data_IF_927658853950
#
_entry.id   IF_927658853950
#
_cell.length_a   1.000
_cell.length_b   1.000
_cell.length_c   1.000
_cell.angle_alpha   90.00
_cell.angle_beta   90.00
_cell.angle_gamma   90.00
#
_symmetry.space_group_name_H-M   'P 1'
#
loop_
_entity.id
_entity.type
_entity.pdbx_description
1 polymer ?
#
# COMPACT_ATOMS: atom_id res chain seq x y z
N UNK A 1 -18.79 6.69 -0.06
CA UNK A 1 -18.12 6.01 1.35
C UNK A 1 -18.12 7.14 2.63
N UNK A 2 -17.63 8.39 2.62
CA UNK A 2 -17.34 9.07 3.54
C UNK A 2 -18.51 9.59 4.35
N UNK A 3 -19.83 10.31 3.70
CA UNK A 3 -20.99 10.13 3.70
C UNK A 3 -21.74 8.94 4.31
N UNK A 4 -21.53 7.70 4.52
CA UNK A 4 -21.95 6.76 4.82
C UNK A 4 -21.29 6.56 6.70
N UNK A 5 -19.99 6.55 6.04
CA UNK A 5 -19.18 6.79 7.60
C UNK A 5 -19.54 7.68 8.71
N UNK A 6 -19.96 8.98 7.88
CA UNK A 6 -20.57 10.25 8.84
C UNK A 6 -21.70 9.77 8.95
N UNK A 7 -22.79 9.01 8.82
CA UNK A 7 -23.93 8.69 8.94
C UNK A 7 -24.24 7.16 10.05
N UNK A 8 -22.96 6.97 9.78
CA UNK A 8 -22.92 5.34 10.46
C UNK A 8 -21.77 5.56 11.85
N UNK A 9 -21.24 6.35 11.94
CA UNK A 9 -19.86 6.60 12.95
C UNK A 9 -19.42 5.30 13.35
N UNK A 10 -18.24 5.05 12.53
CA UNK A 10 -17.49 3.70 12.76
C UNK A 10 -16.32 3.78 14.00
N UNK A 11 -16.43 3.47 14.82
CA UNK A 11 -14.73 3.11 15.48
C UNK A 11 -13.78 2.02 15.09
N UNK A 12 -14.57 1.55 14.46
CA UNK A 12 -13.32 0.80 13.45
C UNK A 12 -13.58 0.53 11.83
N UNK A 13 -12.70 0.92 11.18
CA UNK A 13 -12.87 0.74 9.69
C UNK A 13 -11.72 -0.32 9.46
N UNK A 14 -12.25 -1.67 8.51
CA UNK A 14 -11.62 -2.48 8.14
C UNK A 14 -11.89 -2.67 6.31
N UNK A 15 -10.39 -2.28 5.72
CA UNK A 15 -10.65 -2.15 4.54
C UNK A 15 -10.15 -3.39 3.77
N UNK A 16 -10.98 -4.07 2.98
CA UNK A 16 -10.52 -5.64 2.90
C UNK A 16 -10.69 -5.26 1.23
N UNK A 17 -9.13 -5.49 0.34
CA UNK A 17 -9.22 -5.57 -0.91
C UNK A 17 -7.50 -5.37 -1.50
N UNK A 18 -7.13 -5.07 -2.40
CA UNK A 18 -6.15 -4.37 -3.28
C UNK A 18 -5.73 -3.17 -2.57
N UNK A 19 -4.63 -2.64 -3.01
CA UNK A 19 -4.12 -1.47 -3.27
C UNK A 19 -5.24 -0.43 -3.15
N UNK A 20 -5.84 -0.13 -4.60
CA UNK A 20 -6.99 0.99 -4.52
C UNK A 20 -8.03 0.63 -3.56
N UNK A 21 -8.73 -0.08 -2.98
CA UNK A 21 -9.31 -0.70 -1.97
C UNK A 21 -8.86 -0.20 -0.89
N UNK A 22 -7.54 -0.14 -0.70
CA UNK A 22 -7.06 0.10 0.77
C UNK A 22 -6.98 1.48 0.90
N UNK A 23 -6.06 2.29 -0.28
CA UNK A 23 -5.78 3.45 -0.54
C UNK A 23 -7.34 4.38 -0.45
N UNK A 24 -8.51 4.01 -1.09
CA UNK A 24 -9.86 4.59 -0.95
C UNK A 24 -10.57 4.19 0.49
N UNK A 25 -9.92 3.69 1.06
CA UNK A 25 -10.24 3.67 2.65
C UNK A 25 -9.42 4.43 3.25
N UNK A 26 -8.05 4.44 3.20
CA UNK A 26 -7.54 5.46 3.78
C UNK A 26 -8.04 6.92 3.45
N UNK A 27 -8.39 7.09 2.44
CA UNK A 27 -8.75 8.58 2.26
C UNK A 27 -10.04 8.76 3.02
N UNK A 28 -11.29 7.84 3.05
CA UNK A 28 -12.35 7.77 3.32
C UNK A 28 -12.23 7.94 4.64
N UNK A 29 -11.36 7.24 5.79
CA UNK A 29 -11.06 7.61 6.51
C UNK A 29 -10.47 8.84 7.18
N UNK A 30 -9.57 9.39 6.54
CA UNK A 30 -9.22 10.87 6.98
C UNK A 30 -10.42 11.56 6.68
N UNK A 31 -11.06 11.47 5.42
CA UNK A 31 -12.23 12.76 5.52
C UNK A 31 -13.46 12.52 5.98
N UNK A 32 -13.47 11.20 7.07
CA UNK A 32 -14.23 10.83 8.31
C UNK A 32 -14.50 11.45 9.62
N UNK A 33 -12.95 11.26 9.75
CA UNK A 33 -12.29 12.05 10.59
C UNK A 33 -12.23 13.51 10.56
N UNK A 34 -11.51 14.24 9.37
CA UNK A 34 -11.41 15.46 9.38
C UNK A 34 -12.18 15.89 8.53
N UNK A 35 -13.51 16.20 8.55
CA UNK A 35 -14.43 16.33 7.25
C UNK A 35 -13.67 18.01 6.69
N UNK A 36 -13.00 18.39 6.97
CA UNK A 36 -12.38 20.11 7.20
C UNK A 36 -11.73 19.87 6.19
N UNK A 37 -10.64 19.11 5.63
CA UNK A 37 -9.29 18.65 5.07
C UNK A 37 -10.23 18.90 4.05
N UNK A 38 -9.00 19.56 2.71
CA UNK A 38 -9.09 19.63 1.27
C UNK A 38 -8.28 18.65 1.12
N UNK A 39 -8.58 17.60 -0.31
CA UNK A 39 -7.96 16.38 -0.49
C UNK A 39 -6.84 17.26 -1.55
N UNK A 40 -7.22 17.79 -2.48
CA UNK A 40 -6.30 19.35 -2.96
C UNK A 40 -4.80 19.61 -2.32
N UNK A 41 -5.27 19.98 -0.97
CA UNK A 41 -4.35 20.34 0.15
C UNK A 41 -2.86 19.37 0.17
N UNK A 42 -3.84 18.03 0.37
CA UNK A 42 -2.86 16.99 0.71
C UNK A 42 -2.10 16.53 -0.36
N UNK A 43 -2.58 16.74 -1.40
CA UNK A 43 -2.28 16.00 -2.83
C UNK A 43 -0.84 16.89 -3.14
N UNK A 44 -1.09 18.19 -3.46
CA UNK A 44 -0.10 18.87 -3.03
C UNK A 44 1.00 19.23 -2.11
N UNK A 45 0.97 19.30 -1.38
CA UNK A 45 2.40 18.32 -0.34
C UNK A 45 2.90 17.26 -0.80
N UNK A 46 2.70 17.02 -1.57
CA UNK A 46 3.85 15.54 -2.10
C UNK A 46 4.07 16.16 -3.42
N UNK A 47 3.16 16.68 -4.35
CA UNK A 47 3.79 17.20 -5.51
C UNK A 47 4.27 18.40 -5.29
N UNK A 48 3.87 19.25 -5.00
CA UNK A 48 5.34 20.70 -4.84
C UNK A 48 6.20 20.69 -3.13
N UNK A 49 7.28 20.49 -3.67
CA UNK A 49 8.07 20.59 -2.27
C UNK A 49 7.99 21.39 -1.76
N UNK A 50 8.15 22.95 -2.49
CA UNK A 50 8.66 24.10 -1.72
C UNK A 50 7.10 24.80 -1.22
N UNK A 51 5.76 23.76 -1.12
CA UNK A 51 4.82 24.25 -0.42
C UNK A 51 4.58 23.14 0.51
N UNK A 52 5.89 22.43 1.42
CA UNK A 52 5.34 21.39 2.40
C UNK A 52 5.06 22.41 3.90
N UNK A 53 3.68 23.28 3.59
CA UNK A 53 3.36 23.84 4.83
C UNK A 53 1.97 23.66 5.46
N UNK A 54 1.86 22.43 4.38
CA UNK A 54 0.28 21.62 4.87
C UNK A 54 0.84 20.68 5.91
N UNK A 55 -0.02 20.88 6.98
CA UNK A 55 0.17 19.47 8.18
C UNK A 55 -0.71 18.68 7.91
N UNK A 56 -0.66 17.66 8.15
CA UNK A 56 -1.45 16.04 8.00
C UNK A 56 -2.06 16.48 9.05
N UNK A 57 -3.30 16.05 9.72
CA UNK A 57 -4.38 16.19 10.53
C UNK A 57 -3.62 14.82 11.39
N UNK A 58 -4.06 14.48 12.74
CA UNK A 58 -4.14 13.48 13.28
C UNK A 58 -4.83 12.29 13.23
N UNK A 59 -4.42 10.77 13.08
CA UNK A 59 -5.33 9.81 12.49
C UNK A 59 -5.20 8.90 13.41
N UNK A 60 -6.90 8.68 13.92
CA UNK A 60 -7.00 7.63 14.74
C UNK A 60 -7.61 7.54 16.18
N UNK A 61 -8.29 9.09 16.04
CA UNK A 61 -9.28 9.55 17.08
C UNK A 61 -10.10 9.26 17.22
N UNK A 62 -11.20 8.67 16.31
CA UNK A 62 -12.34 8.29 16.31
C UNK A 62 -12.59 6.76 15.54
N UNK A 63 -11.56 6.52 14.43
CA UNK A 63 -11.81 4.80 14.29
C UNK A 63 -10.73 4.73 13.90
N UNK A 64 -10.70 2.85 14.65
CA UNK A 64 -9.09 2.51 14.42
C UNK A 64 -8.80 1.86 12.68
N UNK A 65 -7.99 1.76 11.88
CA UNK A 65 -8.00 1.35 10.64
C UNK A 65 -7.36 0.30 10.63
N UNK A 66 -7.74 -0.83 10.13
CA UNK A 66 -7.58 -2.14 9.91
C UNK A 66 -7.55 -2.64 7.86
N UNK A 67 -6.30 -3.06 7.86
CA UNK A 67 -5.89 -2.75 6.11
C UNK A 67 -6.07 -4.57 6.40
N UNK A 68 -6.49 -5.21 5.13
CA UNK A 68 -6.44 -6.84 4.82
C UNK A 68 -6.22 -6.92 3.20
N UNK A 69 -5.51 -7.04 2.55
CA UNK A 69 -4.41 -7.42 1.50
C UNK A 69 -5.43 -8.46 0.75
N UNK A 70 -5.59 -8.41 -0.79
CA UNK A 70 -6.38 -9.49 -1.00
C UNK A 70 -5.13 -9.57 -2.64
N UNK A 71 -4.18 -8.86 -2.52
CA UNK A 71 -3.34 -9.16 -3.78
C UNK A 71 -2.42 -9.33 -2.91
N UNK A 72 -0.77 -9.80 -3.51
CA UNK A 72 1.00 -9.41 -2.63
C UNK A 72 1.20 -8.76 -4.15
N UNK A 73 1.54 -7.03 -3.80
CA UNK A 73 2.01 -6.81 -4.53
C UNK A 73 2.10 -5.21 -3.74
N UNK A 74 1.16 -4.27 -3.68
CA UNK A 74 1.51 -2.69 -3.06
C UNK A 74 1.48 -2.87 -1.91
N UNK A 75 1.58 -4.12 -1.12
CA UNK A 75 2.31 -3.22 0.60
C UNK A 75 1.54 -2.06 0.92
N UNK A 76 0.12 -1.63 0.73
CA UNK A 76 -0.37 -0.32 1.08
C UNK A 76 -0.85 -1.06 2.57
N UNK A 77 -1.11 -2.26 3.09
CA UNK A 77 -1.47 -2.58 4.27
C UNK A 77 -0.31 -2.21 4.93
N UNK A 78 0.87 -1.66 4.87
CA UNK A 78 1.86 -1.29 6.05
C UNK A 78 2.73 0.07 5.36
N UNK A 79 1.56 1.16 4.59
CA UNK A 79 2.81 1.91 3.83
C UNK A 79 2.14 3.32 4.31
N UNK A 80 2.70 4.45 4.16
CA UNK A 80 1.76 5.64 4.88
C UNK A 80 1.10 6.46 3.22
N UNK A 81 1.47 5.35 2.00
CA UNK A 81 1.06 6.25 0.87
C UNK A 81 -0.78 5.80 0.73
N UNK A 82 -0.78 6.82 -0.17
CA UNK A 82 -2.39 6.21 -1.17
C UNK A 82 -2.13 7.40 -2.30
N UNK A 83 -2.83 6.40 -3.36
CA UNK A 83 -2.93 6.71 -4.80
C UNK A 83 -4.17 6.66 -5.31
N UNK A 84 -4.74 7.79 -5.50
CA UNK A 84 -5.95 8.01 -6.01
C UNK A 84 -5.89 8.80 -7.07
N UNK A 85 -6.59 8.09 -8.17
CA UNK A 85 -6.96 8.67 -9.89
C UNK A 85 -8.12 9.61 -9.61
N UNK A 86 -7.99 10.88 -9.91
CA UNK A 86 -8.98 11.51 -10.56
C UNK A 86 -9.86 11.29 -12.01
N UNK A 87 -10.51 10.92 -11.69
CA UNK A 87 -11.66 10.15 -12.96
C UNK A 87 -11.82 10.97 -13.88
N UNK A 88 -11.49 12.39 -13.98
CA UNK A 88 -12.20 13.14 -15.40
C UNK A 88 -10.97 13.91 -15.38
N UNK A 89 -9.56 13.48 -15.09
CA UNK A 89 -8.42 13.65 -15.69
C UNK A 89 -7.52 12.88 -16.20
N UNK A 90 -7.47 11.83 -15.10
CA UNK A 90 -6.94 10.30 -15.54
C UNK A 90 -5.70 10.48 -14.68
N UNK A 91 -5.20 11.55 -13.65
CA UNK A 91 -4.21 12.14 -13.01
C UNK A 91 -4.30 11.35 -12.03
N UNK A 92 -2.98 10.72 -11.80
CA UNK A 92 -2.87 10.32 -10.06
C UNK A 92 -2.30 10.67 -9.12
N UNK A 93 -2.59 10.98 -7.91
CA UNK A 93 -2.31 11.88 -6.90
C UNK A 93 -1.90 11.18 -5.81
N UNK A 94 -0.29 10.55 -5.18
CA UNK A 94 -0.22 10.52 -4.44
C UNK A 94 -0.15 11.30 -3.56
N UNK A 95 -0.77 10.31 -1.86
CA UNK A 95 -0.60 10.96 -0.73
C UNK A 95 0.38 10.33 0.20
N UNK A 96 1.19 10.89 1.02
CA UNK A 96 2.26 10.50 1.57
C UNK A 96 1.96 11.21 3.29
N UNK A 97 1.72 10.78 3.94
CA UNK A 97 2.09 10.90 5.66
C UNK A 97 2.00 9.89 6.19
N UNK A 98 2.59 9.92 7.29
CA UNK A 98 2.52 8.84 8.50
C UNK A 98 1.37 9.19 9.05
N UNK A 99 0.67 9.80 9.31
CA UNK A 99 -0.74 9.37 10.01
C UNK A 99 -1.70 8.02 8.83
N UNK A 100 -1.38 8.36 7.43
CA UNK A 100 -2.02 7.63 6.62
C UNK A 100 -1.99 5.70 6.84
N UNK A 101 -1.00 5.55 7.65
CA UNK A 101 -0.55 3.92 7.99
C UNK A 101 -1.35 3.22 8.76
N UNK A 102 -1.59 2.03 8.36
CA UNK A 102 -2.82 1.55 8.89
C UNK A 102 -2.51 1.34 10.39
N UNK A 103 -3.36 0.89 11.26
CA UNK A 103 -2.81 0.98 12.65
C UNK A 103 -2.85 -0.64 12.83
N UNK A 104 -3.16 -1.56 12.29
CA UNK A 104 -2.75 -3.46 11.89
C UNK A 104 -3.10 -3.39 10.53
N UNK A 105 -2.61 -4.55 10.19
CA UNK A 105 -2.22 -4.98 8.73
C UNK A 105 -2.69 -6.89 9.16
N UNK A 106 -3.78 -7.25 8.71
CA UNK A 106 -4.08 -9.16 8.61
C UNK A 106 -3.12 -9.37 7.22
N UNK A 107 -2.80 -10.52 7.15
CA UNK A 107 -2.43 -10.71 6.21
C UNK A 107 -2.73 -12.37 6.23
N UNK A 108 -3.80 -12.52 5.44
CA UNK A 108 -4.36 -14.06 5.42
C UNK A 108 -4.26 -14.51 3.70
N UNK A 109 -3.45 -15.08 3.09
CA UNK A 109 -3.12 -15.83 2.01
C UNK A 109 -4.43 -16.51 1.40
N UNK A 110 -4.75 -17.02 2.71
CA UNK A 110 -6.37 -17.80 1.53
C UNK A 110 -7.48 -16.74 0.77
N UNK A 111 -7.25 -15.36 1.42
CA UNK A 111 -7.80 -14.37 0.14
C UNK A 111 -7.12 -14.06 -0.86
N UNK A 112 -6.20 -14.96 -1.04
CA UNK A 112 -5.27 -14.38 -2.20
C UNK A 112 -5.20 -15.90 -2.84
N UNK A 113 -5.87 -16.89 -2.92
CA UNK A 113 -5.59 -18.79 -3.27
C UNK A 113 -6.21 -18.54 -4.63
N UNK A 114 -7.04 -16.97 -4.98
CA UNK A 114 -7.86 -17.48 -6.65
C UNK A 114 -7.58 -16.53 -7.29
N UNK A 115 -6.80 -15.79 -7.22
CA UNK A 115 -5.45 -14.38 -7.74
C UNK A 115 -5.48 -15.08 -8.85
N UNK A 116 -5.86 -14.37 -10.19
CA UNK A 116 -5.72 -15.06 -11.45
C UNK A 116 -4.22 -14.94 -11.87
N UNK A 117 -3.85 -14.97 -13.17
CA UNK A 117 -2.53 -15.64 -13.19
C UNK A 117 -1.50 -14.43 -13.52
N UNK A 118 -2.65 -13.14 -14.30
CA UNK A 118 -2.17 -12.00 -15.04
C UNK A 118 -1.75 -10.87 -13.49
N UNK A 119 -2.56 -11.28 -12.39
CA UNK A 119 -2.78 -10.05 -11.60
C UNK A 119 -1.58 -10.68 -10.03
N UNK A 120 -1.15 -12.12 -10.51
CA UNK A 120 -0.10 -12.95 -9.62
C UNK A 120 1.42 -12.02 -10.15
N UNK A 121 1.24 -12.40 -11.52
CA UNK A 121 2.28 -12.00 -12.30
C UNK A 121 2.57 -10.41 -12.24
N UNK A 122 1.70 -9.10 -11.99
CA UNK A 122 1.98 -7.68 -12.32
C UNK A 122 2.27 -7.62 -10.75
N UNK A 123 1.27 -8.07 -9.65
CA UNK A 123 1.43 -7.58 -8.79
C UNK A 123 2.75 -8.48 -8.05
N UNK A 124 3.36 -9.53 -8.41
CA UNK A 124 4.35 -9.96 -7.84
C UNK A 124 5.82 -8.82 -8.34
N UNK A 125 5.60 -8.80 -9.56
CA UNK A 125 6.77 -7.84 -10.38
C UNK A 125 6.42 -6.69 -9.88
N UNK A 126 5.94 -6.09 -9.29
CA UNK A 126 5.17 -4.68 -8.19
C UNK A 126 6.08 -5.01 -6.68
N UNK A 127 6.11 -5.66 -5.99
CA UNK A 127 6.47 -6.51 -5.10
C UNK A 127 8.09 -6.34 -5.26
N UNK A 128 8.52 -7.21 -6.65
CA UNK A 128 9.88 -7.49 -6.79
C UNK A 128 10.49 -5.93 -6.76
N UNK A 129 9.94 -5.10 -7.97
CA UNK A 129 10.49 -3.82 -7.93
C UNK A 129 10.57 -2.85 -6.85
N UNK A 130 9.51 -2.66 -5.71
CA UNK A 130 9.66 -2.15 -4.81
C UNK A 130 10.79 -2.43 -3.83
N UNK A 131 10.84 -3.78 -3.83
CA UNK A 131 11.80 -4.10 -2.75
C UNK A 131 13.08 -3.38 -3.73
N UNK A 132 13.64 -3.85 -4.96
CA UNK A 132 14.63 -3.66 -5.29
C UNK A 132 14.92 -1.88 -5.52
N UNK A 133 13.71 -1.12 -5.51
CA UNK A 133 14.15 0.46 -5.39
C UNK A 133 14.65 0.74 -4.03
N UNK A 134 13.68 0.14 -2.92
CA UNK A 134 13.96 0.14 -1.65
C UNK A 134 15.48 0.51 -1.28
N UNK A 135 16.08 -0.88 -1.71
CA UNK A 135 17.50 -1.37 -1.72
C UNK A 135 18.17 -0.42 -2.09
N UNK A 136 17.63 -0.18 -3.82
CA UNK A 136 18.99 0.35 -4.18
C UNK A 136 18.88 2.31 -3.77
N UNK A 137 18.18 2.49 -3.06
CA UNK A 137 17.60 4.14 -2.54
C UNK A 137 18.39 4.67 -1.49
N UNK A 138 18.63 5.80 -1.99
CA UNK A 138 20.01 6.70 -1.19
C UNK A 138 19.72 6.96 0.56
N UNK A 139 18.16 6.24 0.56
CA UNK A 139 17.82 6.39 1.97
C UNK A 139 17.34 4.99 2.48
N UNK A 140 18.16 4.28 2.16
CA UNK A 140 18.14 2.75 2.58
C UNK A 140 19.19 2.88 3.73
N UNK A 141 18.61 1.71 4.34
CA UNK A 141 19.48 1.40 5.95
C UNK A 141 19.49 0.51 6.20
N UNK A 142 20.19 -0.93 6.74
CA UNK A 142 20.53 -2.45 6.95
C UNK A 142 18.91 -2.30 7.44
N UNK A 143 18.07 -1.91 7.84
CA UNK A 143 16.80 -2.37 8.42
C UNK A 143 15.94 -2.70 7.43
N UNK A 144 15.77 -1.39 5.85
CA UNK A 144 15.48 -1.70 5.25
C UNK A 144 15.60 -2.93 3.82
N UNK A 145 17.06 -2.71 4.04
CA UNK A 145 17.76 -3.96 3.14
C UNK A 145 17.26 -5.41 3.40
N UNK A 146 17.73 -5.29 4.37
CA UNK A 146 17.44 -6.91 5.68
C UNK A 146 15.93 -7.05 4.81
N UNK A 147 15.25 -6.42 5.03
CA UNK A 147 13.81 -6.42 4.48
C UNK A 147 13.52 -7.13 2.82
N UNK A 148 13.97 -6.15 2.42
CA UNK A 148 14.35 -5.81 1.06
C UNK A 148 14.82 -7.21 0.35
N UNK A 149 16.11 -7.90 0.64
CA UNK A 149 16.69 -8.73 0.28
C UNK A 149 15.98 -10.12 0.52
N UNK A 150 14.85 -10.05 1.52
CA UNK A 150 14.01 -11.17 2.10
C UNK A 150 13.41 -11.28 1.55
N UNK A 151 12.62 -10.12 1.05
CA UNK A 151 11.22 -10.49 0.05
C UNK A 151 11.97 -10.46 -1.48
N UNK A 152 13.02 -10.11 -2.04
CA UNK A 152 13.26 -10.64 -3.12
C UNK A 152 13.92 -11.73 -3.48
N UNK A 153 14.56 -12.35 -2.39
CA UNK A 153 14.79 -13.76 -2.43
C UNK A 153 13.50 -14.83 -2.12
N UNK A 154 12.18 -14.68 -1.21
CA UNK A 154 10.73 -15.16 -1.12
C UNK A 154 10.27 -15.11 -2.65
N UNK A 155 10.59 -13.61 -3.41
CA UNK A 155 10.04 -13.63 -5.09
C UNK A 155 10.49 -14.36 -5.93
N UNK A 156 11.70 -14.60 -5.77
CA UNK A 156 12.32 -15.37 -6.84
C UNK A 156 11.84 -16.88 -6.86
N UNK A 157 11.71 -17.26 -5.56
CA UNK A 157 11.73 -18.35 -5.58
C UNK A 157 10.22 -19.12 -5.35
N UNK A 158 9.36 -18.00 -5.13
CA UNK A 158 7.55 -18.17 -4.72
C UNK A 158 6.61 -17.60 -5.88
N UNK A 159 6.98 -16.70 -6.78
CA UNK A 159 6.14 -15.90 -7.71
C UNK A 159 6.39 -17.05 -8.67
N UNK A 160 7.10 -17.30 -9.47
CA UNK A 160 6.61 -18.49 -10.21
C UNK A 160 5.70 -19.99 -10.12
N UNK A 161 6.08 -20.48 -8.78
CA UNK A 161 4.90 -21.17 -8.53
C UNK A 161 3.91 -20.32 -8.02
N UNK A 162 3.48 -19.84 -7.68
CA UNK A 162 2.21 -18.98 -7.13
C UNK A 162 1.86 -18.63 -8.87
N UNK A 163 2.52 -18.29 -10.05
CA UNK A 163 1.89 -17.98 -11.37
C UNK A 163 1.64 -19.30 -12.04
N UNK A 164 2.02 -20.43 -11.96
CA UNK A 164 1.76 -21.76 -12.88
C UNK A 164 0.97 -22.23 -12.13
N UNK A 165 1.01 -22.87 -10.84
CA UNK A 165 -0.08 -23.16 -9.79
C UNK A 165 -0.56 -22.62 -8.30
N UNK A 166 -0.95 -21.29 -8.40
CA UNK A 166 -1.24 -21.28 -7.07
C UNK A 166 -2.22 -21.08 -6.62
N UNK A 167 -3.55 -21.96 -6.83
CA UNK A 167 -4.58 -22.27 -6.38
C UNK A 167 -4.36 -23.34 -6.06
N UNK A 168 -3.26 -24.31 -6.14
CA UNK A 168 -2.88 -25.62 -5.04
C UNK A 168 -1.75 -25.31 -4.69
N UNK A 169 -1.21 -24.49 -4.86
CA UNK A 169 0.51 -23.91 -3.59
C UNK A 169 -0.14 -23.02 -2.34
N UNK A 170 -0.40 -23.55 -1.87
CA UNK A 170 -0.92 -22.89 -0.49
C UNK A 170 0.30 -22.10 0.26
N UNK A 171 1.68 -22.72 -0.06
CA UNK A 171 2.39 -22.19 0.43
C UNK A 171 3.36 -21.08 -0.58
N UNK A 172 3.34 -21.12 -1.48
CA UNK A 172 3.97 -19.90 -2.52
C UNK A 172 3.14 -18.71 -2.07
N UNK A 173 1.49 -19.09 -2.10
CA UNK A 173 0.74 -17.81 -2.10
C UNK A 173 1.35 -17.12 -0.84
N UNK A 174 1.50 -18.19 0.84
CA UNK A 174 1.41 -17.52 1.63
C UNK A 174 3.07 -16.65 1.71
N UNK A 175 3.95 -16.88 1.35
CA UNK A 175 5.31 -16.54 0.80
C UNK A 175 5.45 -15.11 -0.24
N UNK A 176 4.30 -15.54 -1.26
CA UNK A 176 4.19 -14.09 -2.07
C UNK A 176 3.46 -13.01 -0.95
N UNK A 177 2.78 -13.19 0.09
CA UNK A 177 1.96 -12.08 0.57
C UNK A 177 2.80 -11.85 1.68
N UNK A 178 3.37 -12.82 2.28
CA UNK A 178 5.01 -12.50 3.04
C UNK A 178 5.48 -11.27 2.81
N UNK A 179 6.27 -12.06 1.31
CA UNK A 179 6.92 -10.91 0.40
C UNK A 179 6.33 -9.48 0.09
N UNK A 180 5.43 -9.24 -0.40
CA UNK A 180 4.60 -8.24 -0.72
C UNK A 180 4.53 -7.22 0.29
N UNK A 181 4.64 -7.58 1.74
CA UNK A 181 4.19 -6.89 2.67
C UNK A 181 5.80 -6.85 3.73
N UNK A 182 6.78 -7.40 3.04
CA UNK A 182 8.22 -6.98 3.19
C UNK A 182 8.70 -6.13 2.53
N UNK A 183 8.70 -5.87 1.59
CA UNK A 183 8.93 -5.16 0.57
C UNK A 183 8.65 -3.92 0.43
N UNK A 184 6.51 -3.92 0.91
CA UNK A 184 6.10 -2.68 1.65
C UNK A 184 6.54 -2.07 2.68
N UNK A 185 6.77 -2.95 3.81
CA UNK A 185 7.61 -2.56 4.76
C UNK A 185 9.51 -1.49 4.63
N UNK A 186 10.02 -2.63 3.43
CA UNK A 186 11.14 -1.64 2.85
C UNK A 186 11.06 -0.34 2.42
N UNK A 187 10.28 -0.06 1.69
CA UNK A 187 10.16 1.27 0.65
C UNK A 187 9.23 2.21 1.84
N UNK A 188 8.53 1.76 2.46
CA UNK A 188 7.24 2.73 3.12
C UNK A 188 8.34 3.45 4.78
N UNK A 189 10.24 3.00 4.44
CA UNK A 189 11.01 3.77 4.66
C UNK A 189 12.40 3.98 4.37
N UNK A 190 12.42 3.67 3.53
CA UNK A 190 13.74 3.49 1.93
C UNK A 190 12.73 4.81 1.16
N UNK A 191 11.87 4.28 0.87
CA UNK A 191 10.95 4.92 0.11
C UNK A 191 11.71 4.65 -1.66
N UNK A 192 10.88 4.96 -2.74
CA UNK A 192 10.98 4.49 -4.12
C UNK A 192 11.57 5.29 -5.24
N UNK A 193 12.15 4.64 -6.63
CA UNK A 193 12.95 5.03 -7.35
C UNK A 193 12.16 5.87 -8.60
N UNK A 194 13.54 5.85 -9.43
CA UNK A 194 12.44 5.73 -10.91
C UNK A 194 11.85 5.40 -11.77
N UNK A 195 11.69 4.05 -11.43
CA UNK A 195 10.54 3.23 -11.86
C UNK A 195 9.15 3.88 -11.77
N UNK A 196 9.06 3.56 -10.59
CA UNK A 196 7.59 3.71 -9.61
C UNK A 196 7.30 5.61 -10.16
N UNK A 197 8.57 6.30 -10.32
CA UNK A 197 8.07 7.75 -10.61
C UNK A 197 7.72 7.95 -11.92
N UNK A 198 8.53 7.33 -12.88
CA UNK A 198 8.03 7.17 -14.30
C UNK A 198 6.88 6.47 -14.86
N UNK A 199 6.34 5.27 -14.08
CA UNK A 199 5.27 4.69 -13.61
C UNK A 199 3.96 5.64 -13.02
N UNK A 200 3.72 6.69 -12.37
CA UNK A 200 2.46 7.50 -11.92
C UNK A 200 2.75 8.83 -12.73
#
# INVERSE_FOLDING_TARGET
GTKAMQEFEPDCIIAVGGGSAMDAGKIMWVMYEHPEVNFMDMAMDFMDIRKRVYTFPHMGDKAYFIAVPTSAGTGSEVTPFAVITDETTGVKYPLADYELMPKMAIIDSDLMTNMPKGLTSASGIDAMTHALEAYASVMATDFTDGLALKALKSIFTYLPRAYNDGANDPVAREKMSIASTEAGMAFANAFLGVCHSMAH
#
